data_IF_705937796701
#
_entry.id   IF_705937796701
#
_cell.length_a   1.000
_cell.length_b   1.000
_cell.length_c   1.000
_cell.angle_alpha   90.00
_cell.angle_beta   90.00
_cell.angle_gamma   90.00
#
_symmetry.space_group_name_H-M   'P 1'
#
loop_
_entity.id
_entity.type
_entity.pdbx_description
1 polymer ?
#
# COMPACT_ATOMS: atom_id res chain seq x y z
N UNK A 1 9.82 40.14 21.57
CA UNK A 1 9.26 39.38 20.77
C UNK A 1 9.96 39.02 19.69
N UNK A 2 9.85 38.04 18.53
CA UNK A 2 10.61 37.36 17.79
C UNK A 2 9.76 38.10 16.20
N UNK A 3 10.45 38.71 15.05
CA UNK A 3 9.95 39.19 14.25
C UNK A 3 9.71 37.79 13.05
N UNK A 4 8.42 37.41 12.58
CA UNK A 4 7.90 36.70 11.58
C UNK A 4 8.89 36.09 11.28
N UNK A 5 10.16 36.32 10.57
CA UNK A 5 11.22 35.93 9.56
C UNK A 5 11.95 34.93 10.99
N UNK A 6 12.14 35.34 12.29
CA UNK A 6 12.52 34.83 13.30
C UNK A 6 11.91 33.56 13.82
N UNK A 7 10.36 33.64 13.71
CA UNK A 7 9.62 33.00 14.46
C UNK A 7 9.53 31.93 13.21
N UNK A 8 9.76 32.14 12.13
CA UNK A 8 9.87 31.25 10.98
C UNK A 8 10.82 29.95 10.83
N UNK A 9 11.97 30.75 11.38
CA UNK A 9 13.18 30.14 11.45
C UNK A 9 13.12 28.68 12.72
N UNK A 10 12.80 29.72 13.27
CA UNK A 10 12.49 28.29 14.77
C UNK A 10 11.02 27.43 15.06
N UNK A 11 10.07 27.51 14.33
CA UNK A 11 9.24 26.88 13.89
C UNK A 11 9.00 25.56 12.85
N UNK A 12 9.53 26.54 11.66
CA UNK A 12 9.96 25.74 10.92
C UNK A 12 8.91 25.87 9.92
N UNK A 13 7.91 26.80 10.12
CA UNK A 13 6.81 27.28 8.96
C UNK A 13 6.99 28.53 8.57
N UNK A 14 7.00 28.24 7.41
CA UNK A 14 6.55 29.52 6.09
C UNK A 14 6.45 30.46 6.50
N UNK A 15 6.80 31.58 6.23
CA UNK A 15 6.31 33.44 6.62
C UNK A 15 5.22 32.99 5.74
N UNK A 16 5.01 32.37 5.06
CA UNK A 16 3.62 32.29 3.74
C UNK A 16 2.30 31.77 4.73
N UNK A 17 2.90 30.62 5.16
CA UNK A 17 2.15 29.59 5.88
C UNK A 17 1.55 30.36 7.21
N UNK A 18 2.69 31.16 7.77
CA UNK A 18 2.36 31.98 8.90
C UNK A 18 1.07 32.68 8.79
N UNK A 19 0.56 33.55 7.68
CA UNK A 19 0.24 34.49 7.35
C UNK A 19 -1.25 34.16 7.36
N UNK A 20 -1.21 32.82 6.23
CA UNK A 20 -2.41 32.08 6.30
C UNK A 20 -3.06 31.42 7.50
N UNK A 21 -2.03 31.50 8.57
CA UNK A 21 -2.41 30.25 9.88
C UNK A 21 -2.84 31.80 10.44
N UNK A 22 -2.61 33.22 10.65
CA UNK A 22 -3.01 33.91 10.95
C UNK A 22 -4.81 34.45 10.32
N UNK A 23 -4.65 34.44 8.76
CA UNK A 23 -5.49 34.89 8.38
C UNK A 23 -6.60 33.28 8.79
N UNK A 24 -6.68 32.53 8.88
CA UNK A 24 -7.62 31.53 9.60
C UNK A 24 -7.63 31.61 11.14
N UNK A 25 -7.50 31.91 12.06
CA UNK A 25 -7.39 32.20 13.75
C UNK A 25 -6.55 31.12 14.15
N UNK A 26 -5.46 30.23 13.43
CA UNK A 26 -4.97 28.86 13.68
C UNK A 26 -3.72 29.80 14.68
N UNK A 27 -3.04 30.91 13.87
CA UNK A 27 -1.81 31.83 15.30
C UNK A 27 -1.47 32.64 14.65
N UNK A 28 -2.28 33.51 15.37
CA UNK A 28 -2.33 34.84 15.17
C UNK A 28 -1.09 35.65 15.88
N UNK A 29 -0.64 36.50 15.43
CA UNK A 29 0.74 37.13 15.92
C UNK A 29 -0.02 37.91 17.36
N UNK A 30 1.11 38.03 17.99
CA UNK A 30 0.98 38.72 19.64
C UNK A 30 0.94 40.42 19.11
N UNK A 31 1.58 40.61 18.11
CA UNK A 31 1.53 41.95 18.06
C UNK A 31 1.66 42.69 16.26
N UNK A 32 1.01 43.08 15.64
CA UNK A 32 1.31 43.63 14.29
C UNK A 32 1.45 45.05 14.27
N UNK A 33 2.51 45.81 13.58
CA UNK A 33 2.22 47.49 14.23
C UNK A 33 1.99 48.02 13.02
N UNK A 34 1.11 49.03 13.77
CA UNK A 34 -0.08 49.46 12.81
C UNK A 34 0.40 50.32 11.19
N UNK A 35 2.05 50.92 11.93
CA UNK A 35 2.59 51.72 10.74
C UNK A 35 3.47 51.24 9.69
N UNK A 36 3.63 49.65 9.76
CA UNK A 36 4.39 48.65 8.77
C UNK A 36 3.99 47.53 8.58
N UNK A 37 2.99 46.96 9.24
CA UNK A 37 2.06 45.61 8.99
C UNK A 37 2.84 44.81 9.51
N UNK A 38 4.59 44.90 10.19
CA UNK A 38 5.18 44.15 10.75
C UNK A 38 4.61 42.86 11.85
N UNK A 39 4.20 41.51 11.93
CA UNK A 39 3.54 40.85 12.23
C UNK A 39 4.63 39.66 13.69
N UNK A 40 4.63 40.35 14.96
CA UNK A 40 5.68 39.95 16.10
C UNK A 40 5.03 38.57 16.83
N UNK A 41 5.77 37.56 16.81
CA UNK A 41 5.36 36.60 17.98
C UNK A 41 6.22 36.51 19.14
N UNK A 42 5.79 35.41 19.87
CA UNK A 42 6.51 35.20 21.39
C UNK A 42 7.18 33.25 21.14
N UNK A 43 8.12 33.26 22.06
CA UNK A 43 8.37 31.75 22.03
C UNK A 43 7.35 31.18 23.06
N UNK A 44 6.42 31.82 23.83
CA UNK A 44 5.09 31.07 24.34
C UNK A 44 3.89 30.76 23.04
N UNK A 45 4.08 31.26 21.89
CA UNK A 45 3.44 30.99 20.61
C UNK A 45 3.77 29.44 20.01
N UNK A 46 5.29 29.13 20.15
CA UNK A 46 5.82 28.07 19.77
C UNK A 46 5.14 26.73 20.16
N UNK A 47 4.77 26.43 21.22
CA UNK A 47 4.05 25.19 21.19
C UNK A 47 2.49 24.78 20.30
N UNK A 48 2.46 25.80 20.56
CA UNK A 48 0.91 25.97 19.47
C UNK A 48 0.94 25.93 18.09
N UNK A 49 2.17 26.24 17.48
CA UNK A 49 2.83 26.11 15.67
C UNK A 49 3.03 24.86 15.69
N UNK A 50 3.45 24.08 16.64
CA UNK A 50 4.51 22.88 16.79
C UNK A 50 3.45 21.52 17.12
N UNK A 51 2.12 22.05 17.45
CA UNK A 51 1.17 21.11 17.11
C UNK A 51 0.09 21.38 16.35
N UNK A 52 0.13 22.35 15.80
CA UNK A 52 -0.54 22.98 14.10
C UNK A 52 -0.02 22.04 13.44
N UNK A 53 1.57 21.83 13.22
CA UNK A 53 2.66 21.19 12.00
C UNK A 53 2.56 19.68 12.24
N UNK A 54 2.36 19.17 13.99
CA UNK A 54 1.86 18.17 13.77
C UNK A 54 0.84 17.58 13.50
N UNK A 55 -0.38 18.30 13.73
CA UNK A 55 -1.55 17.59 13.23
C UNK A 55 -1.68 17.96 11.00
N UNK A 56 -1.29 18.78 10.84
CA UNK A 56 -0.83 18.58 9.35
C UNK A 56 -0.05 17.88 9.09
N UNK A 57 0.54 17.47 9.55
CA UNK A 57 1.87 15.92 9.35
C UNK A 57 0.57 14.79 9.45
N UNK A 58 -0.36 14.40 9.84
CA UNK A 58 -1.86 13.46 10.07
C UNK A 58 -2.61 13.68 9.20
N UNK A 59 -2.17 14.86 8.06
CA UNK A 59 -3.06 15.23 6.89
C UNK A 59 -4.47 15.49 7.50
N UNK A 60 -4.70 15.86 8.21
CA UNK A 60 -5.42 17.14 8.40
C UNK A 60 -5.98 17.88 8.19
N UNK A 61 -6.69 18.75 7.42
CA UNK A 61 -7.51 19.88 7.01
C UNK A 61 -6.85 21.28 7.93
N UNK A 62 -6.84 22.16 7.54
CA UNK A 62 -6.81 23.72 8.51
C UNK A 62 -8.20 23.88 9.18
N UNK A 63 -9.33 23.26 8.79
CA UNK A 63 -10.37 23.45 9.34
C UNK A 63 -10.62 22.51 10.50
N UNK A 64 -10.20 21.40 10.13
CA UNK A 64 -10.16 20.48 11.20
C UNK A 64 -9.42 20.51 12.43
N UNK A 65 -7.98 21.46 12.24
CA UNK A 65 -6.60 21.54 13.12
C UNK A 65 -7.66 23.03 13.23
N UNK A 66 -8.30 24.25 13.21
CA UNK A 66 -9.03 24.63 13.62
C UNK A 66 -9.78 24.09 15.32
N UNK A 67 -10.52 23.45 14.39
CA UNK A 67 -11.65 22.52 15.55
C UNK A 67 -10.87 22.48 17.01
N UNK A 68 -9.73 21.44 16.84
CA UNK A 68 -8.85 21.28 17.83
C UNK A 68 -7.86 22.16 18.33
N UNK A 69 -7.56 22.85 18.28
CA UNK A 69 -6.85 23.85 19.23
C UNK A 69 -7.14 25.05 19.22
N UNK A 70 -8.58 25.25 19.10
CA UNK A 70 -9.25 26.32 19.67
C UNK A 70 -10.35 25.47 20.80
N UNK A 71 -10.23 24.20 21.03
CA UNK A 71 -11.20 23.21 22.21
C UNK A 71 -12.28 23.27 21.87
N UNK A 72 -13.22 23.64 20.12
CA UNK A 72 -14.43 23.64 19.64
C UNK A 72 -14.88 22.24 19.69
N UNK A 73 -14.12 21.19 20.14
CA UNK A 73 -15.03 20.17 19.95
C UNK A 73 -14.83 19.00 21.22
N UNK A 74 -16.09 18.30 21.94
CA UNK A 74 -15.88 17.30 22.47
C UNK A 74 -15.01 16.14 22.51
N UNK A 75 -14.71 15.28 24.07
CA UNK A 75 -13.87 14.33 23.40
C UNK A 75 -14.27 13.12 22.05
N UNK A 76 -15.74 13.05 22.35
CA UNK A 76 -16.38 12.07 21.17
C UNK A 76 -16.07 12.44 19.52
N UNK A 77 -16.10 13.65 19.54
CA UNK A 77 -15.79 14.23 18.08
C UNK A 77 -14.51 14.24 18.00
N UNK A 78 -13.35 14.34 18.58
CA UNK A 78 -12.13 14.54 18.54
C UNK A 78 -12.18 13.36 18.23
N UNK A 79 -12.55 11.94 18.86
CA UNK A 79 -12.52 10.57 18.62
C UNK A 79 -12.80 9.87 17.26
N UNK A 80 -13.75 10.65 17.07
CA UNK A 80 -14.64 10.34 15.73
C UNK A 80 -14.18 10.50 14.70
N UNK A 81 -13.36 11.48 14.93
CA UNK A 81 -12.35 12.72 13.53
C UNK A 81 -11.31 11.70 13.48
N UNK A 82 -10.38 11.52 14.54
CA UNK A 82 -9.17 10.80 14.41
C UNK A 82 -9.47 9.43 13.70
N UNK A 83 -10.97 8.80 14.72
CA UNK A 83 -11.37 6.99 13.87
C UNK A 83 -11.47 7.36 12.30
N UNK A 84 -12.17 7.93 11.97
CA UNK A 84 -12.15 8.29 10.50
C UNK A 84 -10.86 8.61 9.84
N UNK A 85 -10.33 9.56 10.31
CA UNK A 85 -8.94 9.69 9.47
C UNK A 85 -8.13 8.61 9.71
N UNK A 86 -8.05 7.62 10.72
CA UNK A 86 -7.28 6.77 10.71
C UNK A 86 -7.78 5.70 9.41
N UNK A 87 -9.20 5.44 9.35
CA UNK A 87 -9.59 4.17 8.22
C UNK A 87 -9.38 5.04 7.37
N UNK A 88 -9.28 6.16 6.53
CA UNK A 88 -8.63 7.20 5.30
C UNK A 88 -7.33 6.43 4.98
N UNK A 89 -6.37 6.75 6.37
CA UNK A 89 -4.96 6.42 6.11
C UNK A 89 -4.93 4.87 5.58
N UNK A 90 -5.51 3.53 6.52
CA UNK A 90 -5.76 2.58 5.97
C UNK A 90 -6.21 2.15 4.95
N UNK A 91 -7.07 2.47 4.18
CA UNK A 91 -7.49 2.31 3.04
C UNK A 91 -6.72 3.15 1.88
N UNK A 92 -5.86 3.92 1.69
CA UNK A 92 -4.86 4.56 0.90
C UNK A 92 -3.76 3.42 0.99
N UNK A 93 -3.32 3.13 2.31
CA UNK A 93 -2.11 1.82 2.36
C UNK A 93 -2.55 0.89 1.23
N UNK A 94 -3.59 0.27 1.66
CA UNK A 94 -4.01 -0.76 0.87
C UNK A 94 -3.87 0.08 -0.96
N UNK A 95 -4.74 0.67 -1.32
CA UNK A 95 -4.69 1.01 -2.46
C UNK A 95 -3.17 1.33 -3.04
N UNK A 96 -1.90 1.92 -2.42
CA UNK A 96 -0.94 1.92 -2.68
C UNK A 96 0.17 0.45 -2.71
N UNK A 97 -0.55 -0.25 -1.90
CA UNK A 97 0.37 -1.63 -1.84
C UNK A 97 -0.18 -2.62 -3.25
N UNK A 98 -1.08 -2.24 -3.35
CA UNK A 98 -2.25 -2.88 -4.92
C UNK A 98 -1.85 -2.32 -6.38
N UNK A 99 -1.07 -1.10 -6.03
CA UNK A 99 -0.28 -0.49 -7.12
C UNK A 99 1.36 -0.60 -7.03
N UNK A 100 1.84 -0.97 -5.96
CA UNK A 100 2.93 -1.70 -5.98
C UNK A 100 3.17 -3.11 -6.71
N UNK A 101 2.22 -3.97 -5.97
CA UNK A 101 2.03 -4.92 -6.70
C UNK A 101 2.01 -4.94 -8.41
N UNK A 102 1.31 -4.13 -9.09
CA UNK A 102 1.20 -3.62 -9.96
C UNK A 102 2.82 -3.26 -11.33
N UNK A 103 3.43 -2.34 -10.33
CA UNK A 103 4.42 -1.88 -10.66
C UNK A 103 5.44 -3.23 -10.76
N UNK A 104 5.69 -4.02 -9.36
CA UNK A 104 6.18 -5.37 -9.49
C UNK A 104 5.66 -6.25 -10.53
N UNK A 105 5.31 -6.64 -10.79
CA UNK A 105 4.65 -7.51 -12.08
C UNK A 105 5.33 -6.97 -13.12
N UNK A 106 4.87 -5.74 -13.53
CA UNK A 106 4.98 -5.26 -14.87
C UNK A 106 6.90 -5.25 -14.74
N UNK A 107 7.95 -4.87 -13.92
CA UNK A 107 9.23 -5.28 -13.59
C UNK A 107 9.68 -6.61 -13.85
N UNK A 108 9.38 -7.63 -13.43
CA UNK A 108 9.05 -8.89 -13.97
C UNK A 108 8.89 -9.52 -14.93
N UNK A 109 8.07 -8.99 -15.64
CA UNK A 109 7.68 -9.01 -17.02
C UNK A 109 8.69 -8.17 -18.37
N UNK A 110 9.25 -7.36 -17.38
CA UNK A 110 10.27 -6.83 -18.50
C UNK A 110 11.81 -7.64 -18.70
N UNK A 111 11.77 -8.34 -17.26
CA UNK A 111 13.25 -8.73 -16.97
C UNK A 111 12.99 -10.40 -17.76
N UNK A 112 11.72 -11.00 -18.13
CA UNK A 112 11.37 -12.08 -18.50
C UNK A 112 11.60 -11.58 -19.99
N UNK A 113 10.75 -10.64 -20.92
CA UNK A 113 11.44 -9.90 -22.02
C UNK A 113 12.66 -10.05 -22.58
N UNK A 114 13.51 -9.40 -21.86
CA UNK A 114 14.93 -9.24 -21.72
C UNK A 114 15.70 -10.18 -22.48
N UNK A 115 15.31 -11.64 -20.66
CA UNK A 115 15.68 -12.59 -20.90
C UNK A 115 15.16 -13.83 -21.82
N UNK A 116 14.35 -13.85 -22.68
CA UNK A 116 13.39 -14.96 -23.61
C UNK A 116 14.77 -15.09 -24.15
N UNK A 117 15.06 -16.59 -24.23
CA UNK A 117 15.66 -16.94 -25.60
C UNK A 117 14.13 -17.08 -26.52
N UNK A 118 14.85 -17.20 -27.84
CA UNK A 118 14.06 -17.19 -29.23
C UNK A 118 13.69 -18.16 -28.79
N UNK A 119 11.75 -18.40 -28.87
CA UNK A 119 11.56 -19.51 -28.41
C UNK A 119 11.16 -19.96 -30.21
N UNK A 120 11.82 -21.20 -29.56
CA UNK A 120 11.69 -22.30 -30.52
C UNK A 120 10.50 -23.14 -30.35
N UNK A 121 9.59 -23.20 -30.66
CA UNK A 121 8.35 -23.72 -30.37
C UNK A 121 8.15 -25.35 -31.23
N UNK A 122 8.34 -26.60 -30.58
CA UNK A 122 8.29 -27.47 -31.01
C UNK A 122 7.26 -27.86 -30.18
N UNK A 123 6.08 -28.98 -31.13
CA UNK A 123 5.06 -29.55 -30.98
C UNK A 123 5.90 -31.22 -30.81
N UNK A 124 5.03 -31.28 -29.30
CA UNK A 124 5.59 -32.88 -29.25
C UNK A 124 3.49 -33.35 -28.78
N UNK A 125 3.77 -34.66 -29.16
CA UNK A 125 3.13 -35.59 -28.72
C UNK A 125 3.24 -36.24 -27.08
N UNK A 126 2.57 -36.21 -26.00
CA UNK A 126 2.69 -36.00 -24.42
C UNK A 126 2.09 -37.33 -24.24
N UNK A 127 2.42 -38.70 -24.32
CA UNK A 127 1.84 -39.77 -24.00
C UNK A 127 0.84 -39.83 -22.34
N UNK A 128 -0.66 -40.16 -22.32
CA UNK A 128 -1.07 -40.08 -21.10
C UNK A 128 -0.56 -40.88 -20.03
N UNK A 129 -0.45 -40.39 -18.76
CA UNK A 129 -0.19 -40.40 -17.68
C UNK A 129 -1.51 -40.47 -16.52
N UNK A 130 -0.77 -41.06 -15.16
CA UNK A 130 -1.85 -41.12 -14.16
C UNK A 130 -0.98 -39.75 -13.84
N UNK A 131 -2.45 -39.20 -12.94
CA UNK A 131 -1.69 -37.62 -12.37
C UNK A 131 -2.64 -37.70 -10.66
N UNK A 132 -2.03 -37.17 -9.97
CA UNK A 132 -2.78 -36.15 -9.15
C UNK A 132 -2.80 -34.19 -9.58
N UNK A 133 -4.12 -33.78 -9.22
CA UNK A 133 -4.26 -33.29 -9.71
C UNK A 133 -5.18 -32.10 -7.99
N UNK A 134 -4.90 -30.71 -8.62
CA UNK A 134 -5.67 -29.62 -7.55
C UNK A 134 -5.50 -28.81 -8.52
N UNK A 135 -7.60 -28.15 -8.87
CA UNK A 135 -8.04 -27.52 -9.54
C UNK A 135 -8.55 -26.42 -8.57
N UNK A 136 -8.44 -25.31 -9.39
CA UNK A 136 -8.87 -23.92 -8.24
C UNK A 136 -8.96 -22.71 -9.18
N UNK A 137 -10.09 -21.51 -8.93
CA UNK A 137 -9.88 -20.37 -9.94
C UNK A 137 -8.66 -19.47 -9.07
N UNK A 138 -7.73 -18.99 -9.56
CA UNK A 138 -6.61 -18.40 -9.11
C UNK A 138 -7.19 -16.81 -8.49
N UNK A 139 -7.43 -16.74 -7.44
CA UNK A 139 -7.21 -15.64 -6.95
C UNK A 139 -5.76 -14.79 -6.82
N UNK A 140 -5.23 -13.74 -6.82
CA UNK A 140 -4.19 -12.69 -6.82
C UNK A 140 -3.52 -13.60 -6.13
N UNK A 141 -1.64 -13.61 -6.31
CA UNK A 141 -0.83 -14.00 -5.36
C UNK A 141 -0.88 -15.89 -5.23
N UNK A 142 -1.80 -16.23 -5.61
CA UNK A 142 -1.63 -17.81 -5.03
C UNK A 142 -1.58 -18.80 -5.61
N UNK A 143 -0.90 -18.77 -7.01
CA UNK A 143 0.13 -19.71 -7.29
C UNK A 143 1.22 -20.05 -7.12
N UNK A 144 2.26 -19.19 -6.53
CA UNK A 144 3.46 -18.85 -6.36
C UNK A 144 3.47 -19.96 -4.69
N UNK A 145 2.39 -19.44 -3.60
CA UNK A 145 2.78 -19.68 -2.60
C UNK A 145 2.06 -21.49 -2.51
N UNK A 146 0.86 -22.03 -3.35
CA UNK A 146 0.31 -23.33 -3.93
C UNK A 146 1.52 -24.18 -4.28
N UNK A 147 2.64 -23.16 -5.59
CA UNK A 147 3.70 -23.76 -5.58
C UNK A 147 4.49 -24.86 -4.67
N UNK A 148 4.82 -23.53 -3.86
CA UNK A 148 5.72 -23.86 -2.67
C UNK A 148 5.82 -24.95 -1.67
N UNK A 149 4.02 -25.36 -1.44
CA UNK A 149 3.14 -25.97 -0.51
C UNK A 149 3.66 -27.33 -1.25
N UNK A 150 2.89 -27.73 -2.52
CA UNK A 150 3.59 -28.62 -3.16
C UNK A 150 4.84 -29.04 -3.19
N UNK A 151 5.73 -28.59 -3.44
CA UNK A 151 7.39 -29.13 -3.10
C UNK A 151 7.41 -29.06 -1.81
N UNK A 152 6.79 -28.91 -0.63
CA UNK A 152 7.41 -29.12 0.37
C UNK A 152 6.18 -30.45 0.34
N UNK A 153 5.33 -30.90 0.03
CA UNK A 153 4.79 -32.38 0.13
C UNK A 153 5.39 -33.59 -0.35
N UNK A 154 5.86 -32.94 -1.59
CA UNK A 154 7.02 -33.76 -2.78
C UNK A 154 8.58 -34.41 -1.96
N UNK A 155 9.09 -33.00 -1.23
CA UNK A 155 9.84 -33.34 -0.64
C UNK A 155 9.87 -34.21 0.71
N UNK A 156 8.46 -33.79 1.00
CA UNK A 156 8.28 -34.74 2.63
C UNK A 156 8.08 -36.31 2.42
N UNK A 157 7.71 -36.24 1.08
CA UNK A 157 7.11 -37.85 0.36
C UNK A 157 5.79 -38.39 0.93
N UNK A 158 5.05 -37.40 1.39
CA UNK A 158 3.56 -37.36 1.15
C UNK A 158 3.16 -37.30 -0.10
N UNK A 159 3.93 -37.13 -1.16
CA UNK A 159 3.18 -37.20 -2.21
C UNK A 159 4.13 -38.16 -3.03
N UNK A 160 4.28 -39.54 -3.21
CA UNK A 160 4.79 -40.17 -4.21
C UNK A 160 4.71 -39.76 -5.47
N UNK A 161 5.32 -39.86 -6.14
CA UNK A 161 5.58 -38.98 -7.49
C UNK A 161 6.56 -39.91 -8.79
N UNK A 162 6.75 -39.29 -9.67
CA UNK A 162 7.16 -39.90 -10.96
C UNK A 162 8.15 -38.97 -12.10
N UNK A 163 7.89 -37.67 -11.90
CA UNK A 163 8.20 -36.31 -12.41
C UNK A 163 7.74 -35.39 -11.63
N UNK A 164 8.80 -34.40 -12.53
CA UNK A 164 8.60 -33.01 -12.43
C UNK A 164 6.78 -32.81 -12.18
N UNK A 165 6.11 -31.73 -11.12
CA UNK A 165 5.56 -30.84 -11.36
C UNK A 165 4.51 -30.11 -12.26
N UNK A 166 4.08 -29.99 -12.42
CA UNK A 166 3.35 -29.47 -14.35
C UNK A 166 2.19 -28.17 -13.75
N UNK A 167 2.15 -26.95 -14.03
CA UNK A 167 1.14 -26.22 -14.05
C UNK A 167 0.11 -26.26 -15.61
N UNK A 168 -1.12 -26.25 -15.17
CA UNK A 168 -1.78 -25.99 -16.61
C UNK A 168 -3.09 -25.16 -16.19
N UNK A 169 -3.23 -25.11 -17.57
CA UNK A 169 -5.02 -24.76 -17.46
C UNK A 169 -5.74 -25.13 -18.06
N UNK A 170 -6.63 -25.14 -17.45
CA UNK A 170 -7.90 -26.05 -17.62
C UNK A 170 -8.89 -25.58 -18.43
N UNK A 171 -8.96 -26.13 -19.08
CA UNK A 171 -10.60 -25.58 -20.02
C UNK A 171 -10.48 -25.99 -21.45
N UNK A 172 -11.85 -26.14 -22.59
CA UNK A 172 -11.64 -26.33 -24.05
C UNK A 172 -10.99 -25.09 -25.16
N UNK A 173 -11.06 -24.09 -24.24
CA UNK A 173 -10.62 -23.02 -24.85
C UNK A 173 -10.03 -22.02 -23.40
N UNK A 174 -8.58 -21.39 -23.57
CA UNK A 174 -8.49 -20.81 -22.72
C UNK A 174 -8.87 -19.41 -22.53
N UNK A 175 -9.21 -18.75 -21.32
CA UNK A 175 -9.90 -17.46 -21.43
C UNK A 175 -9.27 -16.90 -20.47
N UNK A 176 -8.71 -15.77 -20.62
CA UNK A 176 -7.66 -15.07 -19.60
C UNK A 176 -8.81 -14.53 -18.36
N UNK A 177 -9.98 -14.24 -18.36
CA UNK A 177 -10.73 -13.69 -17.67
C UNK A 177 -11.69 -14.99 -16.42
N UNK A 178 -11.59 -16.54 -17.00
CA UNK A 178 -12.30 -16.78 -16.60
C UNK A 178 -11.80 -18.71 -17.20
N UNK A 179 -10.88 -18.72 -15.92
CA UNK A 179 -10.16 -20.36 -16.45
C UNK A 179 -9.71 -20.79 -14.94
N UNK A 180 -9.95 -22.16 -15.11
CA UNK A 180 -9.11 -23.04 -13.85
C UNK A 180 -7.94 -23.13 -14.22
N UNK A 181 -6.97 -22.91 -12.87
CA UNK A 181 -5.45 -23.43 -12.79
C UNK A 181 -5.40 -24.96 -12.35
N UNK A 182 -4.76 -25.77 -12.77
CA UNK A 182 -4.90 -27.24 -12.01
C UNK A 182 -2.58 -27.30 -11.66
N UNK A 183 -2.53 -27.44 -10.88
CA UNK A 183 -1.28 -27.90 -10.41
C UNK A 183 -1.91 -29.62 -10.53
N UNK A 184 -0.46 -30.28 -11.52
CA UNK A 184 -0.66 -32.07 -12.00
C UNK A 184 0.85 -32.47 -11.41
N UNK A 185 0.81 -33.45 -10.67
CA UNK A 185 1.81 -34.22 -10.50
C UNK A 185 1.76 -35.39 -10.57
N UNK A 186 2.73 -35.75 -11.69
CA UNK A 186 2.66 -37.54 -12.27
C UNK A 186 2.79 -38.30 -11.28
N UNK A 187 2.26 -39.55 -11.32
CA UNK A 187 1.87 -40.83 -10.34
C UNK A 187 2.26 -41.81 -10.88
N UNK A 188 2.42 -42.73 -10.40
CA UNK A 188 1.86 -44.23 -10.83
C UNK A 188 0.33 -44.66 -10.39
N UNK A 189 -0.09 -45.42 -11.27
CA UNK A 189 -1.18 -45.87 -11.20
C UNK A 189 -1.82 -46.81 -10.28
N UNK A 190 -0.97 -47.09 -9.58
CA UNK A 190 -1.06 -47.88 -8.18
C UNK A 190 -1.04 -47.50 -6.47
N UNK A 191 -1.59 -46.28 -6.58
CA UNK A 191 -1.81 -45.35 -5.03
C UNK A 191 -3.28 -45.30 -5.44
N UNK A 192 -4.30 -46.06 -5.55
CA UNK A 192 -5.37 -45.94 -4.91
C UNK A 192 -5.69 -47.06 -3.92
N UNK A 193 -5.30 -46.30 -2.98
CA UNK A 193 -5.37 -46.90 -1.39
C UNK A 193 -6.37 -45.89 -0.54
#
# INVERSE_FOLDING_TARGET
MLKIGEFSSLSQISIKALHIYDERGLLRPEHVDKFTGYRYYTMKQLPRAHRIMALKGLGLSLDQIGLIINQAMNIDELRGMFRLKQSELEQRVREEQERLAMVEFHLRMIEVEDNMPELNVIVKEIPSFAALYLRFRPVEHQIPTLGEEINELIASGEIAHTGQWMGGVYGEKVNPDDYEFAFIVPVTEDQSG
#
